data_IF_173855457320
#
_entry.id   IF_173855457320
#
_cell.length_a   1.000
_cell.length_b   1.000
_cell.length_c   1.000
_cell.angle_alpha   90.00
_cell.angle_beta   90.00
_cell.angle_gamma   90.00
#
_symmetry.space_group_name_H-M   'P 1'
#
loop_
_entity.id
_entity.type
_entity.pdbx_description
1 polymer ?
#
# COMPACT_ATOMS: atom_id res chain seq x y z
N UNK A 1 15.41 -0.25 -1.57
CA UNK A 1 13.62 0.18 -1.55
C UNK A 1 13.02 0.45 -0.42
N UNK A 2 12.26 1.71 -0.27
CA UNK A 2 11.49 1.72 0.43
C UNK A 2 10.20 1.14 1.00
N UNK A 3 9.33 0.56 0.51
CA UNK A 3 8.30 -0.41 0.20
C UNK A 3 9.17 -1.90 0.94
N UNK A 4 10.01 -2.51 0.35
CA UNK A 4 10.65 -3.67 1.11
C UNK A 4 10.48 -3.49 2.75
N UNK A 5 11.55 -2.25 3.21
CA UNK A 5 11.57 -1.79 4.77
C UNK A 5 10.03 -1.71 5.35
N UNK A 6 9.01 -0.80 4.57
CA UNK A 6 7.76 -0.67 5.37
C UNK A 6 6.90 -1.99 5.06
N UNK A 7 7.09 -3.12 4.09
CA UNK A 7 6.03 -3.89 3.92
C UNK A 7 6.86 -5.40 4.13
N UNK A 8 7.43 -5.96 2.98
CA UNK A 8 8.08 -6.73 2.35
C UNK A 8 8.57 -8.12 3.23
N UNK A 9 9.57 -6.89 4.74
CA UNK A 9 10.17 -7.40 5.53
C UNK A 9 9.13 -8.21 7.06
N UNK A 10 8.14 -7.63 6.42
CA UNK A 10 7.18 -8.28 7.25
C UNK A 10 6.18 -9.08 7.36
N UNK A 11 6.28 -9.84 6.08
CA UNK A 11 5.24 -10.57 5.35
C UNK A 11 6.38 -12.37 5.77
N UNK A 12 7.55 -12.15 6.10
CA UNK A 12 7.74 -13.16 6.59
C UNK A 12 8.01 -13.44 7.97
N UNK A 13 7.31 -12.60 8.68
CA UNK A 13 7.41 -12.73 10.07
C UNK A 13 6.23 -12.77 10.52
N UNK A 14 5.57 -13.35 12.49
CA UNK A 14 5.09 -13.15 12.53
C UNK A 14 3.56 -12.42 12.53
N UNK A 15 3.97 -10.65 11.56
CA UNK A 15 3.43 -9.47 11.73
C UNK A 15 2.71 -10.05 10.39
N UNK A 16 3.04 -10.73 9.59
CA UNK A 16 2.20 -11.37 8.32
C UNK A 16 0.60 -10.75 7.91
N UNK A 17 0.27 -11.21 9.05
CA UNK A 17 -1.82 -11.38 9.38
C UNK A 17 -1.74 -10.15 10.41
N UNK A 18 -1.26 -9.21 11.07
CA UNK A 18 -1.23 -7.94 11.60
C UNK A 18 -1.68 -6.96 11.02
N UNK A 19 -2.24 -6.30 11.69
CA UNK A 19 -2.84 -4.88 10.74
C UNK A 19 -2.10 -3.76 10.74
N UNK A 20 -1.66 -3.55 9.47
CA UNK A 20 -0.65 -2.60 9.11
C UNK A 20 -1.33 -1.65 8.79
N UNK A 21 -2.75 -1.10 8.49
CA UNK A 21 -3.00 -0.13 8.14
C UNK A 21 -4.48 0.08 8.75
N UNK A 22 -5.22 0.77 9.49
CA UNK A 22 -6.43 1.16 10.07
C UNK A 22 -6.92 2.47 9.62
N UNK A 23 -7.77 2.20 8.80
CA UNK A 23 -8.55 3.75 8.16
C UNK A 23 -10.03 3.68 8.94
N UNK A 24 -9.78 4.92 9.22
CA UNK A 24 -11.22 5.08 9.61
C UNK A 24 -12.17 6.81 9.00
N UNK A 25 -13.34 6.06 8.19
CA UNK A 25 -13.57 7.20 7.18
C UNK A 25 -14.88 8.26 8.46
N UNK A 26 -15.71 9.07 7.54
CA UNK A 26 -16.47 9.85 8.28
C UNK A 26 -18.30 9.07 7.75
N UNK A 27 -19.13 8.97 8.06
CA UNK A 27 -19.23 8.17 8.91
C UNK A 27 -19.45 7.16 9.06
N UNK A 28 -18.42 6.31 9.52
CA UNK A 28 -18.81 4.59 9.94
C UNK A 28 -18.03 3.63 9.31
N UNK A 29 -17.22 4.23 7.87
CA UNK A 29 -16.70 3.36 6.93
C UNK A 29 -15.23 3.33 7.71
N UNK A 30 -14.82 2.19 7.97
CA UNK A 30 -13.41 1.72 8.17
C UNK A 30 -12.87 0.46 7.47
N UNK A 31 -10.87 0.38 6.98
CA UNK A 31 -10.82 -0.12 6.65
C UNK A 31 -9.97 -0.77 7.32
N UNK A 32 -9.31 -2.02 7.57
CA UNK A 32 -8.41 -2.59 8.50
C UNK A 32 -7.69 -3.39 6.99
N UNK A 33 -6.52 -3.29 6.60
CA UNK A 33 -5.35 -3.92 6.15
C UNK A 33 -4.16 -4.60 6.94
N UNK A 34 -4.31 -6.01 6.60
CA UNK A 34 -3.17 -6.64 7.31
C UNK A 34 -1.46 -6.08 6.18
N UNK A 35 -0.48 -6.92 6.62
CA UNK A 35 0.55 -6.26 5.92
C UNK A 35 0.60 -7.21 4.59
N UNK A 36 -0.30 -8.62 4.54
CA UNK A 36 0.13 -8.96 3.82
C UNK A 36 -1.13 -8.72 2.38
N UNK A 37 -2.70 -7.97 3.00
CA UNK A 37 -3.29 -7.48 2.15
C UNK A 37 -2.73 -6.31 1.75
N UNK A 38 -1.84 -5.55 2.60
CA UNK A 38 -1.46 -4.09 1.56
C UNK A 38 -0.19 -4.42 1.01
N UNK A 39 0.73 -5.45 1.34
CA UNK A 39 1.61 -6.16 0.13
C UNK A 39 0.63 -6.23 -1.41
N UNK A 40 -0.15 -6.73 -0.99
CA UNK A 40 -0.90 -7.27 -2.69
C UNK A 40 -1.44 -5.86 -2.99
N UNK A 41 -1.94 -5.36 -2.63
CA UNK A 41 -2.90 -3.84 -3.17
C UNK A 41 -1.55 -2.93 -3.62
N UNK A 42 -0.57 -2.65 -2.99
CA UNK A 42 1.01 -2.13 -3.85
C UNK A 42 1.97 -2.92 -4.54
N UNK A 43 1.84 -4.24 -4.64
CA UNK A 43 2.39 -5.24 -5.76
C UNK A 43 1.51 -4.54 -7.25
N UNK A 44 0.21 -4.31 -7.11
CA UNK A 44 -0.91 -4.58 -8.08
C UNK A 44 -0.99 -2.97 -8.44
N UNK A 45 -0.31 -1.97 -7.57
CA UNK A 45 -0.80 -0.74 -8.32
C UNK A 45 0.63 -0.70 -8.76
N UNK A 46 1.97 -0.65 -7.95
CA UNK A 46 3.41 -0.87 -9.06
C UNK A 46 3.15 -1.49 -10.61
N UNK A 47 2.58 -2.48 -10.55
CA UNK A 47 2.26 -3.25 -11.90
C UNK A 47 1.70 -2.18 -13.00
N UNK A 48 0.44 -1.53 -12.52
CA UNK A 48 -0.52 -0.37 -13.28
C UNK A 48 0.85 0.56 -13.38
N UNK A 49 1.37 1.20 -12.70
CA UNK A 49 2.79 2.28 -12.79
C UNK A 49 3.27 2.04 -13.88
N UNK A 50 3.89 0.73 -14.21
CA UNK A 50 4.95 -0.08 -14.84
C UNK A 50 4.13 -0.70 -16.09
N UNK A 51 2.94 -0.76 -16.35
CA UNK A 51 2.20 -0.32 -17.14
C UNK A 51 1.86 1.03 -18.10
N UNK A 52 1.69 1.43 -17.21
CA UNK A 52 1.74 3.01 -17.97
C UNK A 52 3.38 3.86 -18.28
N UNK A 53 4.19 2.91 -18.06
CA UNK A 53 5.55 3.22 -18.58
C UNK A 53 6.27 4.33 -17.94
N UNK A 54 5.67 3.61 -16.52
CA UNK A 54 6.69 4.71 -15.13
C UNK A 54 7.83 4.24 -15.02
N UNK A 55 9.52 4.27 -15.23
CA UNK A 55 10.46 4.15 -14.82
C UNK A 55 11.09 4.92 -13.58
N UNK A 56 11.98 4.17 -13.14
CA UNK A 56 13.42 5.15 -12.06
C UNK A 56 13.32 6.12 -12.26
N UNK A 57 13.11 6.98 -11.59
CA UNK A 57 13.69 8.67 -11.86
C UNK A 57 12.75 9.40 -12.47
N UNK A 58 11.35 8.67 -12.59
CA UNK A 58 10.35 9.51 -13.14
C UNK A 58 9.10 10.12 -12.01
N UNK A 59 8.88 10.96 -12.05
CA UNK A 59 7.71 11.56 -11.10
C UNK A 59 6.24 11.34 -11.26
N UNK A 60 5.61 11.02 -10.28
CA UNK A 60 4.03 10.71 -10.32
C UNK A 60 3.87 11.57 -9.07
N UNK A 61 2.97 12.67 -10.02
CA UNK A 61 2.17 12.94 -8.52
C UNK A 61 0.77 12.45 -8.47
N UNK A 62 0.85 12.82 -6.67
CA UNK A 62 -0.58 11.79 -6.50
C UNK A 62 -0.92 13.34 -5.43
N UNK A 63 -2.52 13.32 -6.06
CA UNK A 63 -3.36 14.31 -5.32
C UNK A 63 -5.07 13.38 -4.74
N UNK A 64 -4.51 12.91 -3.75
CA UNK A 64 -6.15 12.10 -3.20
C UNK A 64 -6.27 12.46 -1.82
N UNK A 65 -7.58 12.54 -1.76
CA UNK A 65 -7.94 12.49 0.02
C UNK A 65 -7.44 11.59 0.86
N UNK A 66 -7.59 11.80 2.24
CA UNK A 66 -7.28 10.62 3.20
C UNK A 66 -8.19 9.94 3.09
N UNK A 67 -7.60 8.53 2.30
CA UNK A 67 -8.22 7.06 1.98
C UNK A 67 -6.74 6.36 1.85
N UNK A 68 -7.37 4.58 2.45
CA UNK A 68 -6.17 3.72 2.46
C UNK A 68 -5.34 3.70 1.04
N UNK A 69 -5.82 4.23 -0.14
CA UNK A 69 -4.74 4.01 -1.54
C UNK A 69 -3.99 4.93 -1.69
N UNK A 70 -3.97 6.12 -0.35
CA UNK A 70 -2.79 7.26 -0.43
C UNK A 70 -2.35 7.11 -0.79
#
# INVERSE_FOLDING_TARGET
NISYNCLDRHLTTWRRNKAALIWEGEPGDSRTLTYAQLHREVCQFANVLKQLGVKKGDRVGIYMPMIPEA
#
